data_IF_705405438139
#
_entry.id   IF_705405438139
#
_cell.length_a   1.000
_cell.length_b   1.000
_cell.length_c   1.000
_cell.angle_alpha   90.00
_cell.angle_beta   90.00
_cell.angle_gamma   90.00
#
_symmetry.space_group_name_H-M   'P 1'
#
loop_
_entity.id
_entity.type
_entity.pdbx_description
1 polymer ?
#
# COMPACT_ATOMS: atom_id res chain seq x y z
N UNK A 1 -9.28 -20.46 -22.11
CA UNK A 1 -9.35 -20.33 -20.96
C UNK A 1 -9.00 -19.14 -20.55
N UNK A 2 -9.92 -18.22 -19.77
CA UNK A 2 -9.73 -17.02 -18.94
C UNK A 2 -8.63 -17.29 -17.81
N UNK A 3 -7.39 -16.14 -18.53
CA UNK A 3 -6.66 -16.22 -17.66
C UNK A 3 -6.56 -16.50 -15.99
N UNK A 4 -5.99 -16.79 -15.18
CA UNK A 4 -5.81 -17.29 -13.60
C UNK A 4 -5.21 -16.22 -13.00
N UNK A 5 -5.66 -15.48 -11.76
CA UNK A 5 -4.95 -14.46 -10.90
C UNK A 5 -4.66 -14.94 -9.72
N UNK A 6 -4.20 -15.45 -8.78
CA UNK A 6 -4.03 -14.94 -7.51
C UNK A 6 -3.68 -13.80 -6.88
N UNK A 7 -4.29 -13.30 -5.58
CA UNK A 7 -4.58 -12.09 -5.49
C UNK A 7 -4.17 -11.97 -3.84
N UNK A 8 -3.28 -11.71 -3.22
CA UNK A 8 -2.65 -12.08 -1.44
C UNK A 8 -3.31 -11.02 -1.08
N UNK A 9 -3.79 -10.80 0.23
CA UNK A 9 -4.11 -9.45 0.81
C UNK A 9 -5.61 -9.18 -0.32
N UNK A 10 -6.32 -10.12 -0.38
CA UNK A 10 -7.60 -9.87 -0.94
C UNK A 10 -8.77 -9.57 -0.45
N UNK A 11 -8.70 -9.26 1.08
CA UNK A 11 -9.29 -9.24 2.33
C UNK A 11 -9.00 -7.86 2.53
N UNK A 12 -8.06 -7.62 2.07
CA UNK A 12 -7.38 -5.63 2.73
C UNK A 12 -7.78 -4.93 1.75
N UNK A 13 -7.97 -3.61 1.83
CA UNK A 13 -8.17 -2.45 1.11
C UNK A 13 -7.99 -2.57 0.05
N UNK A 14 -6.70 -1.98 -0.60
CA UNK A 14 -6.45 -2.29 -1.63
C UNK A 14 -6.88 -4.01 -3.03
N UNK A 15 -5.97 -4.85 -1.81
CA UNK A 15 -7.12 -6.17 -2.41
C UNK A 15 -8.10 -6.59 -2.69
N UNK A 16 -9.18 -5.68 -2.22
CA UNK A 16 -10.76 -6.69 -2.38
C UNK A 16 -10.63 -5.55 -4.24
N UNK A 17 -10.27 -4.08 -4.14
CA UNK A 17 -10.29 -3.25 -5.18
C UNK A 17 -9.90 -4.36 -6.20
N UNK A 18 -8.61 -4.64 -6.15
CA UNK A 18 -8.33 -5.15 -6.95
C UNK A 18 -8.57 -6.81 -7.65
N UNK A 19 -9.33 -7.50 -6.25
CA UNK A 19 -10.43 -8.49 -6.85
C UNK A 19 -11.93 -7.74 -7.37
N UNK A 20 -12.19 -7.13 -7.35
CA UNK A 20 -13.41 -6.78 -8.06
C UNK A 20 -12.64 -5.74 -9.23
N UNK A 21 -11.81 -5.79 -9.89
CA UNK A 21 -11.27 -5.23 -11.17
C UNK A 21 -10.89 -6.38 -12.04
N UNK A 22 -10.47 -8.14 -11.70
CA UNK A 22 -10.04 -8.88 -11.75
C UNK A 22 -10.95 -9.65 -12.37
N UNK A 23 -12.41 -9.37 -11.51
CA UNK A 23 -13.53 -9.90 -11.80
C UNK A 23 -13.97 -9.37 -13.38
N UNK A 24 -14.03 -8.07 -13.12
CA UNK A 24 -14.79 -7.65 -14.66
C UNK A 24 -13.77 -7.33 -15.54
N UNK A 25 -12.40 -7.57 -15.61
CA UNK A 25 -12.25 -7.95 -17.07
C UNK A 25 -12.06 -9.47 -17.04
N UNK A 26 -12.56 -9.94 -16.34
CA UNK A 26 -12.95 -11.44 -17.08
C UNK A 26 -11.71 -12.46 -16.34
N UNK A 27 -10.80 -12.32 -15.60
CA UNK A 27 -9.90 -13.34 -15.10
C UNK A 27 -10.68 -14.14 -13.90
N UNK A 28 -9.97 -15.70 -14.06
CA UNK A 28 -10.59 -16.36 -13.23
C UNK A 28 -9.73 -16.22 -11.95
N UNK A 29 -10.60 -15.66 -10.70
CA UNK A 29 -10.33 -14.73 -9.80
C UNK A 29 -9.91 -15.67 -8.57
N UNK A 30 -8.91 -15.65 -7.97
CA UNK A 30 -8.50 -16.73 -6.84
C UNK A 30 -8.34 -15.23 -5.79
N UNK A 31 -8.94 -15.49 -4.94
CA UNK A 31 -8.38 -14.60 -3.63
C UNK A 31 -7.92 -15.31 -2.52
N UNK A 32 -6.86 -14.79 -2.15
CA UNK A 32 -5.79 -15.47 -1.21
C UNK A 32 -5.99 -14.83 0.10
N UNK A 33 -7.14 -16.08 1.05
CA UNK A 33 -7.22 -15.23 2.53
C UNK A 33 -6.52 -16.49 3.73
N UNK A 34 -6.55 -15.45 5.11
CA UNK A 34 -6.74 -16.20 6.13
C UNK A 34 -7.60 -17.02 6.82
N UNK A 35 -7.80 -17.83 7.45
CA UNK A 35 -9.09 -18.05 7.63
C UNK A 35 -9.57 -17.13 8.46
N UNK A 36 -8.83 -15.93 9.36
CA UNK A 36 -9.51 -15.41 10.20
C UNK A 36 -9.86 -14.35 9.14
N UNK A 37 -9.93 -13.94 8.40
CA UNK A 37 -10.04 -12.97 7.07
C UNK A 37 -11.41 -12.80 6.79
N UNK A 38 -11.99 -11.21 6.84
CA UNK A 38 -12.99 -10.88 6.85
C UNK A 38 -13.16 -10.91 5.30
N UNK A 39 -14.74 -11.42 4.78
CA UNK A 39 -15.01 -11.79 3.26
C UNK A 39 -16.23 -10.60 3.37
N UNK A 40 -16.05 -9.14 3.85
CA UNK A 40 -17.06 -7.89 3.67
C UNK A 40 -17.35 -7.43 2.11
N UNK A 41 -16.35 -7.68 1.69
CA UNK A 41 -16.05 -6.44 0.45
C UNK A 41 -15.66 -7.89 -0.44
N UNK A 42 -16.28 -8.80 -0.55
CA UNK A 42 -15.65 -10.16 -1.30
C UNK A 42 -17.03 -11.29 -1.36
N UNK A 43 -18.07 -10.76 -1.48
CA UNK A 43 -19.15 -10.96 -1.99
C UNK A 43 -19.96 -11.55 -3.36
N UNK A 44 -18.78 -11.39 -4.52
CA UNK A 44 -19.12 -11.89 -5.71
C UNK A 44 -18.95 -13.55 -5.80
N UNK A 45 -20.08 -14.03 -6.06
CA UNK A 45 -19.96 -15.80 -6.34
C UNK A 45 -18.84 -15.72 -7.49
N UNK A 46 -18.52 -14.95 -8.25
CA UNK A 46 -17.54 -15.89 -8.91
C UNK A 46 -16.06 -16.03 -8.68
N UNK A 47 -15.78 -15.34 -7.28
CA UNK A 47 -14.66 -15.73 -6.30
C UNK A 47 -13.90 -17.19 -5.76
N UNK A 48 -12.79 -17.84 -6.65
CA UNK A 48 -12.89 -18.55 -5.99
C UNK A 48 -11.58 -18.09 -4.73
N UNK A 49 -11.78 -18.60 -3.67
CA UNK A 49 -10.90 -19.17 -2.32
C UNK A 49 -9.85 -19.77 -2.04
N UNK A 50 -8.88 -19.48 -1.41
CA UNK A 50 -7.54 -19.99 -1.56
C UNK A 50 -7.39 -19.81 -0.15
N UNK A 51 -7.29 -20.72 1.16
CA UNK A 51 -6.29 -20.61 2.40
C UNK A 51 -4.92 -20.57 2.08
N UNK A 52 -4.42 -19.35 2.17
CA UNK A 52 -2.73 -18.71 2.16
C UNK A 52 -1.89 -18.74 3.55
N UNK A 53 -1.00 -19.27 4.12
CA UNK A 53 -0.22 -18.94 5.25
C UNK A 53 0.85 -18.41 4.87
N UNK A 54 1.09 -17.11 4.63
CA UNK A 54 2.52 -16.59 4.32
C UNK A 54 3.72 -16.84 4.97
N UNK A 55 3.17 -17.27 6.58
CA UNK A 55 4.38 -17.52 7.28
C UNK A 55 5.12 -18.53 7.16
N UNK A 56 4.84 -19.72 6.28
CA UNK A 56 5.10 -21.18 6.53
C UNK A 56 5.22 -21.48 4.95
N UNK A 57 5.97 -21.86 4.28
CA UNK A 57 6.50 -21.97 2.91
C UNK A 57 6.23 -23.55 2.84
N UNK A 58 6.66 -24.32 3.95
CA UNK A 58 5.73 -25.56 3.80
C UNK A 58 4.54 -25.72 3.36
N UNK A 59 3.52 -24.90 4.37
CA UNK A 59 2.20 -24.93 3.67
C UNK A 59 1.78 -24.44 2.61
N UNK A 60 2.44 -23.47 2.02
CA UNK A 60 1.99 -22.36 0.73
C UNK A 60 2.81 -23.81 -0.55
N UNK A 61 3.47 -24.41 0.19
CA UNK A 61 3.94 -25.53 -1.13
C UNK A 61 2.68 -26.11 -1.12
N UNK A 62 2.19 -27.01 -0.23
CA UNK A 62 1.00 -27.66 0.20
C UNK A 62 -0.22 -26.87 -0.50
N UNK A 63 -0.80 -25.51 -0.14
CA UNK A 63 -1.65 -25.12 -0.32
C UNK A 63 -1.96 -24.99 -2.28
N UNK A 64 -0.30 -24.45 -2.88
CA UNK A 64 -0.26 -24.46 -3.95
C UNK A 64 0.36 -25.42 -4.94
N UNK A 65 0.45 -26.25 -4.45
CA UNK A 65 0.93 -27.44 -5.71
C UNK A 65 -0.23 -27.93 -5.95
N UNK A 66 -1.30 -27.81 -6.66
CA UNK A 66 -2.50 -28.54 -7.38
C UNK A 66 -3.08 -27.29 -8.28
N UNK A 67 -2.56 -26.20 -7.78
CA UNK A 67 -2.95 -24.92 -8.37
C UNK A 67 -1.89 -24.08 -9.34
N UNK A 68 -2.04 -24.22 -11.02
CA UNK A 68 -1.73 -22.99 -11.72
C UNK A 68 -2.05 -21.57 -11.73
N UNK A 69 -1.42 -20.66 -12.07
CA UNK A 69 -1.62 -19.43 -12.27
C UNK A 69 -0.70 -18.43 -12.75
N UNK A 70 -1.36 -17.75 -14.10
CA UNK A 70 -0.73 -17.26 -15.38
C UNK A 70 -0.34 -15.62 -14.12
N UNK A 71 -0.83 -15.10 -13.59
CA UNK A 71 -0.40 -13.89 -12.93
C UNK A 71 -0.73 -13.89 -11.18
N UNK A 72 0.06 -13.15 -11.00
CA UNK A 72 -0.02 -13.31 -8.85
C UNK A 72 0.11 -11.62 -8.88
N UNK A 73 -1.18 -10.88 -7.81
CA UNK A 73 -0.68 -9.33 -7.29
C UNK A 73 -0.68 -9.89 -5.63
N UNK A 74 0.55 -9.76 -5.46
CA UNK A 74 1.45 -9.53 -4.18
C UNK A 74 0.63 -8.74 -3.17
N UNK A 75 -0.53 -8.42 -2.61
CA UNK A 75 -0.82 -6.90 -2.00
C UNK A 75 -0.76 -7.36 -0.03
N UNK A 76 -0.58 -8.33 -0.13
CA UNK A 76 -0.75 -8.89 1.40
C UNK A 76 0.35 -8.24 2.32
N UNK A 77 0.27 -7.68 3.14
CA UNK A 77 1.24 -6.94 3.83
C UNK A 77 0.28 -6.17 5.22
N UNK A 78 1.22 -5.63 6.38
CA UNK A 78 0.99 -5.63 7.31
C UNK A 78 1.48 -3.74 7.30
N UNK A 79 0.78 -2.57 7.55
CA UNK A 79 1.15 -0.81 8.00
C UNK A 79 1.07 -0.75 9.54
N UNK A 80 0.36 -1.66 9.91
CA UNK A 80 0.66 -1.57 11.78
C UNK A 80 0.87 -2.73 12.00
N UNK A 81 1.93 -2.79 13.13
CA UNK A 81 1.98 -4.13 14.18
C UNK A 81 2.70 -3.54 15.72
N UNK A 82 2.40 -4.18 16.38
CA UNK A 82 2.86 -3.97 17.68
C UNK A 82 4.36 -4.07 18.34
N UNK A 83 4.70 -4.77 16.98
CA UNK A 83 6.48 -5.20 17.56
C UNK A 83 6.93 -4.95 16.07
N UNK A 84 8.41 -3.93 16.21
CA UNK A 84 8.87 -3.44 14.77
C UNK A 84 8.92 -4.75 14.03
N UNK A 85 9.37 -5.62 14.40
CA UNK A 85 9.66 -7.49 13.87
C UNK A 85 8.54 -7.78 13.29
N UNK A 86 7.92 -7.72 13.62
CA UNK A 86 6.22 -8.15 12.63
C UNK A 86 6.58 -7.79 11.83
N UNK A 87 7.03 -6.45 11.26
CA UNK A 87 6.51 -5.70 9.93
C UNK A 87 7.61 -6.65 8.86
N UNK A 88 8.89 -7.25 9.60
CA UNK A 88 9.88 -8.33 9.13
C UNK A 88 9.41 -9.49 8.48
N UNK A 89 8.76 -10.23 9.38
CA UNK A 89 8.40 -11.01 9.48
C UNK A 89 6.79 -11.19 8.45
N UNK A 90 5.89 -10.50 8.42
CA UNK A 90 4.76 -10.49 6.85
C UNK A 90 5.07 -10.28 5.93
N UNK A 91 5.45 -8.83 5.91
CA UNK A 91 6.03 -7.75 4.77
C UNK A 91 7.36 -8.46 3.70
N UNK A 92 8.51 -8.83 4.77
CA UNK A 92 9.31 -9.17 3.98
C UNK A 92 9.71 -11.12 3.94
N UNK A 93 9.71 -11.85 5.44
CA UNK A 93 10.03 -13.09 5.15
C UNK A 93 8.24 -14.15 4.20
N UNK A 94 6.89 -13.48 4.68
CA UNK A 94 5.67 -13.60 3.76
C UNK A 94 6.06 -13.46 2.14
N UNK A 95 6.59 -12.76 1.84
CA UNK A 95 6.77 -11.97 0.41
C UNK A 95 7.77 -13.21 0.02
N UNK A 96 9.18 -13.43 0.55
CA UNK A 96 9.95 -14.73 0.18
C UNK A 96 9.81 -15.79 0.41
N UNK A 97 8.85 -16.12 1.31
CA UNK A 97 8.30 -17.72 1.44
C UNK A 97 7.21 -17.85 0.14
N UNK A 98 6.40 -16.93 -0.44
CA UNK A 98 5.30 -16.96 -1.45
C UNK A 98 6.19 -17.36 -2.78
N UNK A 99 7.27 -16.42 -2.59
CA UNK A 99 8.45 -16.34 -3.94
C UNK A 99 9.20 -17.50 -4.34
N UNK A 100 9.55 -18.12 -3.29
CA UNK A 100 10.20 -19.05 -2.90
C UNK A 100 9.52 -20.72 -3.27
N UNK A 101 7.89 -20.38 -2.96
CA UNK A 101 7.21 -22.19 -3.28
C UNK A 101 6.73 -21.87 -4.75
N UNK A 102 6.72 -20.61 -5.29
CA UNK A 102 6.12 -20.23 -6.62
C UNK A 102 6.92 -20.69 -7.18
N UNK A 103 8.42 -20.54 -7.24
CA UNK A 103 9.92 -20.76 -8.24
C UNK A 103 9.61 -22.34 -7.75
N UNK A 104 10.14 -23.02 -6.64
CA UNK A 104 9.71 -24.58 -6.56
C UNK A 104 9.10 -25.32 -6.84
N UNK A 105 7.45 -24.54 -7.06
CA UNK A 105 6.64 -25.25 -7.96
C UNK A 105 6.66 -24.91 -9.70
N UNK A 106 7.67 -24.32 -10.10
CA UNK A 106 7.90 -24.34 -11.40
C UNK A 106 6.39 -23.29 -11.99
N UNK A 107 6.24 -22.32 -11.15
CA UNK A 107 4.72 -22.11 -11.78
C UNK A 107 4.84 -21.02 -12.67
N UNK A 108 3.92 -21.00 -14.16
CA UNK A 108 3.95 -20.75 -14.96
C UNK A 108 3.53 -19.72 -15.20
N UNK A 109 4.38 -18.41 -14.72
CA UNK A 109 3.44 -16.98 -14.32
C UNK A 109 4.03 -16.19 -15.61
N UNK A 110 3.44 -15.28 -16.23
CA UNK A 110 3.59 -14.06 -17.09
C UNK A 110 4.01 -13.16 -16.08
N UNK A 111 3.30 -12.29 -15.05
CA UNK A 111 3.43 -11.71 -14.17
C UNK A 111 3.54 -11.91 -12.59
N UNK A 112 4.52 -10.92 -11.53
CA UNK A 112 3.91 -11.08 -10.33
C UNK A 112 4.19 -9.67 -10.07
N UNK A 113 2.99 -9.00 -9.88
CA UNK A 113 2.95 -7.56 -9.15
C UNK A 113 3.51 -7.03 -7.46
N UNK A 114 3.88 -6.95 -7.15
CA UNK A 114 4.31 -6.55 -5.92
C UNK A 114 3.79 -5.03 -5.51
N UNK A 115 2.93 -4.80 -4.51
CA UNK A 115 2.91 -3.77 -3.99
C UNK A 115 3.80 -3.28 -2.78
N UNK A 116 4.22 -2.23 -3.16
CA UNK A 116 5.46 -1.71 -2.05
C UNK A 116 4.99 -0.62 -1.49
N UNK A 117 5.84 0.88 -1.67
CA UNK A 117 5.43 1.90 -0.98
C UNK A 117 6.49 2.77 -1.36
N UNK A 118 5.91 4.16 -1.11
CA UNK A 118 7.12 5.18 -0.89
C UNK A 118 7.99 5.12 -0.38
N UNK A 119 7.44 4.74 1.02
CA UNK A 119 7.83 5.01 2.50
C UNK A 119 9.00 4.13 2.44
N UNK A 120 9.53 3.63 1.69
CA UNK A 120 11.11 2.92 1.14
C UNK A 120 12.13 4.04 1.44
N UNK A 121 11.97 5.11 0.99
CA UNK A 121 12.57 6.33 0.24
C UNK A 121 12.72 7.33 1.47
N UNK A 122 12.08 6.93 2.49
CA UNK A 122 12.26 8.00 3.49
C UNK A 122 12.35 9.44 3.51
N UNK A 123 12.95 10.27 4.51
CA UNK A 123 13.02 11.61 4.36
C UNK A 123 14.41 11.95 3.92
N UNK A 124 13.99 11.99 2.13
CA UNK A 124 14.88 12.30 1.47
C UNK A 124 14.42 13.65 1.17
N UNK A 125 15.54 14.79 0.28
CA UNK A 125 15.26 15.54 -0.52
C UNK A 125 14.30 16.86 0.02
N UNK A 126 14.33 17.34 1.75
CA UNK A 126 14.09 17.85 2.34
C UNK A 126 14.62 19.33 2.31
N UNK A 127 15.76 19.91 1.07
CA UNK A 127 16.02 20.99 1.61
C UNK A 127 15.18 21.76 0.21
N UNK A 128 14.22 22.90 0.45
CA UNK A 128 13.67 23.37 -0.02
C UNK A 128 14.40 24.78 -1.12
N UNK A 129 13.61 24.94 -2.19
CA UNK A 129 12.36 23.88 -2.65
C UNK A 129 12.78 22.31 -2.92
N UNK A 130 11.93 21.91 -2.53
CA UNK A 130 11.31 20.13 -2.22
C UNK A 130 11.74 19.59 -3.70
N UNK A 131 12.30 18.71 -4.33
CA UNK A 131 12.86 18.11 -5.81
C UNK A 131 11.58 16.66 -5.29
N UNK A 132 11.70 16.65 -6.86
CA UNK A 132 10.78 14.56 -6.70
C UNK A 132 11.49 13.89 -6.19
N UNK A 133 11.11 12.91 -5.69
CA UNK A 133 11.69 11.58 -5.43
C UNK A 133 11.85 10.86 -6.52
N UNK A 134 12.88 10.10 -7.17
CA UNK A 134 13.03 9.59 -8.42
C UNK A 134 13.72 7.77 -7.94
N UNK A 135 13.21 6.96 -8.86
CA UNK A 135 14.14 5.59 -8.64
C UNK A 135 15.31 5.25 -8.86
N UNK A 136 16.06 6.61 -8.61
CA UNK A 136 17.48 6.74 -9.18
C UNK A 136 17.80 7.23 -7.81
N UNK A 137 16.64 7.58 -6.47
CA UNK A 137 17.46 8.14 -5.22
C UNK A 137 17.77 6.88 -4.55
N UNK A 138 18.39 6.66 -3.55
CA UNK A 138 19.05 6.05 -3.00
C UNK A 138 17.88 5.74 -1.48
N UNK A 139 17.30 4.41 -1.56
CA UNK A 139 16.42 4.59 -0.75
C UNK A 139 17.08 4.49 1.03
N UNK A 140 16.10 5.06 1.50
CA UNK A 140 17.03 5.26 2.92
C UNK A 140 15.51 5.68 4.14
N UNK A 141 15.06 4.13 4.62
CA UNK A 141 13.59 3.97 4.74
C UNK A 141 14.06 4.98 6.50
N UNK A 142 13.25 5.67 7.28
CA UNK A 142 13.37 5.91 8.47
C UNK A 142 11.89 5.00 9.74
N UNK A 143 10.97 4.13 8.99
CA UNK A 143 10.28 3.23 9.39
C UNK A 143 10.31 1.65 9.61
N UNK A 144 10.04 1.03 10.65
CA UNK A 144 10.31 -0.34 10.16
C UNK A 144 9.32 -0.78 9.10
N UNK A 145 7.86 -0.41 9.09
CA UNK A 145 6.98 -0.80 7.69
C UNK A 145 8.16 -0.52 6.43
N UNK A 146 8.78 0.70 6.20
CA UNK A 146 9.45 1.06 5.26
C UNK A 146 10.80 0.57 4.79
N UNK A 147 11.64 0.05 5.83
CA UNK A 147 12.55 -0.65 6.19
C UNK A 147 11.49 -2.46 5.25
N UNK A 148 11.15 -3.23 6.35
CA UNK A 148 10.82 -4.19 5.95
C UNK A 148 9.98 -4.57 4.32
N UNK A 149 9.60 -3.57 3.45
CA UNK A 149 8.76 -3.62 2.46
C UNK A 149 10.22 -3.17 1.20
N UNK A 150 11.02 -2.79 1.44
CA UNK A 150 12.84 -2.31 0.77
C UNK A 150 13.46 -3.80 1.10
N UNK A 151 13.20 -4.41 2.13
CA UNK A 151 13.91 -5.39 2.28
C UNK A 151 13.11 -6.79 1.39
N UNK A 152 12.28 -6.65 1.21
CA UNK A 152 11.31 -7.67 0.22
C UNK A 152 12.32 -7.40 -1.24
N UNK A 153 11.73 -6.13 -1.65
CA UNK A 153 12.04 -5.67 -3.10
C UNK A 153 13.95 -5.56 -3.68
N UNK A 154 14.53 -5.86 -2.61
CA UNK A 154 16.33 -6.38 -2.36
C UNK A 154 16.34 -7.33 -2.57
N UNK A 155 15.59 -8.37 -1.68
CA UNK A 155 15.76 -9.72 -2.06
C UNK A 155 15.32 -10.45 -3.55
N UNK A 156 13.94 -9.79 -3.37
CA UNK A 156 13.67 -10.03 -5.03
C UNK A 156 14.87 -9.67 -6.22
N UNK A 157 15.53 -8.58 -6.49
CA UNK A 157 16.50 -8.35 -7.04
C UNK A 157 17.62 -9.55 -6.62
N UNK A 158 18.04 -9.54 -5.75
CA UNK A 158 19.22 -10.53 -5.21
C UNK A 158 18.77 -12.24 -5.71
N UNK A 159 17.70 -12.49 -5.85
CA UNK A 159 17.11 -13.51 -6.36
C UNK A 159 17.21 -13.95 -8.16
N UNK A 160 16.67 -12.79 -8.11
CA UNK A 160 16.87 -12.54 -9.49
C UNK A 160 18.78 -12.58 -10.70
N UNK A 161 19.44 -12.13 -10.03
CA UNK A 161 20.40 -11.94 -10.02
C UNK A 161 21.04 -13.61 -9.76
N UNK A 162 21.14 -14.15 -9.10
CA UNK A 162 20.81 -15.47 -8.34
C UNK A 162 20.50 -16.54 -9.90
N UNK A 163 19.11 -16.47 -10.23
CA UNK A 163 18.41 -16.82 -11.35
C UNK A 163 19.53 -17.03 -12.55
N UNK A 164 19.66 -15.52 -13.24
CA UNK A 164 20.48 -15.18 -14.16
C UNK A 164 21.73 -16.21 -13.79
N UNK A 165 23.00 -15.74 -13.21
CA UNK A 165 24.10 -16.82 -13.03
C UNK A 165 24.17 -17.81 -13.02
N UNK A 166 22.66 -18.68 -12.97
CA UNK A 166 22.46 -20.15 -13.10
C UNK A 166 21.72 -20.46 -14.32
N UNK A 167 22.15 -19.47 -15.41
CA UNK A 167 21.48 -19.48 -16.57
C UNK A 167 19.83 -19.42 -16.93
N UNK A 168 19.24 -19.48 -15.43
CA UNK A 168 17.72 -19.35 -15.48
C UNK A 168 16.88 -18.40 -15.74
N UNK A 169 15.58 -18.69 -16.13
CA UNK A 169 14.88 -17.14 -16.31
C UNK A 169 14.15 -16.27 -14.98
N UNK A 170 14.83 -15.01 -15.46
CA UNK A 170 14.56 -14.19 -14.60
C UNK A 170 12.73 -14.19 -13.76
N UNK A 171 12.65 -13.84 -12.25
CA UNK A 171 11.37 -14.30 -11.88
C UNK A 171 10.23 -12.91 -12.35
N UNK A 172 9.61 -13.10 -12.93
CA UNK A 172 8.86 -11.73 -13.63
C UNK A 172 8.30 -10.87 -12.88
N UNK A 173 8.69 -10.67 -12.04
CA UNK A 173 8.19 -10.00 -10.83
C UNK A 173 8.20 -8.20 -11.47
N UNK A 174 7.36 -7.28 -10.90
CA UNK A 174 7.16 -5.79 -10.51
C UNK A 174 6.73 -5.13 -9.53
N UNK A 175 7.39 -4.08 -9.35
CA UNK A 175 7.07 -3.46 -8.20
C UNK A 175 6.45 -1.96 -8.13
N UNK A 176 5.40 -2.00 -7.81
CA UNK A 176 4.91 -0.44 -7.56
C UNK A 176 4.70 0.09 -5.89
N UNK A 177 5.32 1.19 -6.23
CA UNK A 177 5.35 2.03 -5.11
C UNK A 177 4.61 3.11 -4.51
N UNK A 178 2.90 3.10 -4.45
CA UNK A 178 1.97 4.21 -4.08
C UNK A 178 2.61 5.24 -3.18
N UNK A 179 2.09 5.92 -3.57
CA UNK A 179 2.21 6.89 -2.28
C UNK A 179 0.86 6.74 -1.41
N UNK A 180 0.74 7.83 -0.29
CA UNK A 180 -0.80 7.53 0.14
C UNK A 180 -2.06 7.20 -0.07
N UNK A 181 -2.31 5.84 -0.31
CA UNK A 181 -2.98 5.49 -0.99
C UNK A 181 -4.47 5.67 -0.31
N UNK A 182 -5.66 6.52 -0.63
CA UNK A 182 -7.00 6.77 0.38
C UNK A 182 -8.45 6.09 -0.64
N UNK A 183 -8.84 6.04 -0.16
CA UNK A 183 -10.56 5.77 -0.80
C UNK A 183 -11.43 5.10 -0.54
N UNK A 184 -12.67 4.38 -0.55
CA UNK A 184 -14.05 3.74 0.28
C UNK A 184 -13.02 2.72 1.10
N UNK A 185 -13.33 2.21 2.24
CA UNK A 185 -12.82 0.54 3.00
C UNK A 185 -11.93 1.50 3.61
N UNK A 186 -11.02 2.35 2.84
CA UNK A 186 -9.89 2.80 4.02
C UNK A 186 -9.90 3.28 5.57
N UNK A 187 -9.49 2.67 6.36
CA UNK A 187 -9.77 3.40 7.71
C UNK A 187 -8.78 4.45 8.39
N UNK A 188 -7.54 4.68 8.12
CA UNK A 188 -6.75 4.91 8.85
C UNK A 188 -7.30 7.18 7.91
N UNK A 189 -7.04 7.15 6.53
CA UNK A 189 -7.71 8.61 6.57
C UNK A 189 -9.03 8.53 6.83
N UNK A 190 -9.90 7.78 7.03
CA UNK A 190 -11.59 7.61 7.56
C UNK A 190 -11.38 7.97 8.81
N UNK A 191 -10.20 7.99 9.95
CA UNK A 191 -10.21 8.91 11.40
C UNK A 191 -10.32 10.09 10.89
N UNK A 192 -9.87 11.08 9.44
CA UNK A 192 -9.79 12.25 9.43
C UNK A 192 -11.30 13.03 9.21
N UNK A 193 -11.97 12.10 8.50
CA UNK A 193 -13.62 12.51 8.22
C UNK A 193 -14.33 12.23 9.78
N UNK A 194 -13.94 11.82 9.92
CA UNK A 194 -14.30 11.59 11.85
C UNK A 194 -14.46 12.97 12.47
N UNK A 195 -13.31 12.76 12.72
CA UNK A 195 -12.54 14.33 13.25
C UNK A 195 -12.82 15.58 12.92
N UNK A 196 -13.17 15.67 11.93
CA UNK A 196 -13.46 17.07 11.06
C UNK A 196 -14.79 17.15 11.23
N UNK A 197 -15.92 15.94 11.24
CA UNK A 197 -17.19 15.58 11.47
C UNK A 197 -16.91 16.09 13.20
N UNK A 198 -16.25 15.65 13.85
CA UNK A 198 -16.47 15.90 15.58
C UNK A 198 -15.83 17.16 15.35
N UNK A 199 -15.68 18.06 14.48
CA UNK A 199 -14.97 19.45 14.52
C UNK A 199 -13.70 19.75 15.21
N UNK A 200 -13.03 18.19 14.84
CA UNK A 200 -11.64 19.08 15.22
C UNK A 200 -11.01 18.69 14.30
N UNK A 201 -9.70 19.57 14.16
CA UNK A 201 -8.61 19.13 12.88
C UNK A 201 -7.11 19.33 13.49
N UNK A 202 -6.38 17.88 13.32
CA UNK A 202 -5.40 17.62 13.76
C UNK A 202 -4.14 17.85 12.54
N UNK A 203 -3.10 18.77 13.27
CA UNK A 203 -2.10 19.50 12.02
C UNK A 203 -0.67 18.99 12.81
N UNK A 204 0.46 18.75 12.61
CA UNK A 204 1.58 17.93 12.32
C UNK A 204 2.55 19.19 12.16
N UNK A 205 3.39 19.71 13.00
CA UNK A 205 4.38 20.84 12.97
C UNK A 205 3.57 21.98 12.29
N UNK A 206 4.97 22.47 11.88
CA UNK A 206 4.61 24.44 11.54
C UNK A 206 5.41 24.37 9.91
N UNK A 207 6.16 23.69 9.96
CA UNK A 207 7.12 23.91 8.41
C UNK A 207 6.14 23.17 7.46
N UNK A 208 6.24 23.96 5.69
CA UNK A 208 5.98 23.41 4.97
C UNK A 208 5.81 21.56 4.55
N UNK A 209 5.03 21.28 4.35
CA UNK A 209 5.10 19.87 3.68
C UNK A 209 4.48 19.63 2.25
N UNK A 210 5.09 18.95 1.48
CA UNK A 210 4.68 18.81 0.26
C UNK A 210 4.35 17.09 -0.27
N UNK A 211 2.71 16.48 0.21
CA UNK A 211 2.03 15.47 0.07
C UNK A 211 1.82 15.25 -1.10
N UNK A 212 1.59 14.20 -1.63
CA UNK A 212 1.01 13.50 -2.46
C UNK A 212 -0.08 12.19 -2.21
N UNK A 213 -0.57 12.16 -3.17
CA UNK A 213 -1.96 11.06 -2.40
C UNK A 213 -2.64 10.01 -4.02
N UNK A 214 -2.97 9.06 -4.00
CA UNK A 214 -3.22 8.48 -4.98
C UNK A 214 -4.75 7.40 -4.40
N UNK A 215 -5.85 7.52 -5.29
CA UNK A 215 -6.73 7.58 -5.40
C UNK A 215 -6.43 5.62 -5.56
N UNK A 216 -7.21 4.52 -4.64
CA UNK A 216 -7.45 3.30 -4.57
C UNK A 216 -7.63 2.74 -6.17
N UNK A 217 -8.89 3.47 -7.29
CA UNK A 217 -8.96 2.89 -7.86
C UNK A 217 -7.71 3.06 -9.08
N UNK A 218 -6.62 3.97 -8.98
CA UNK A 218 -5.84 4.35 -10.10
C UNK A 218 -4.58 3.64 -9.22
N UNK A 219 -4.42 2.74 -8.52
CA UNK A 219 -3.69 1.94 -7.91
C UNK A 219 -3.70 0.61 -8.92
N UNK A 220 -5.30 0.14 -8.21
CA UNK A 220 -5.75 -0.77 -9.25
C UNK A 220 -5.70 -0.21 -10.80
N UNK A 221 -5.81 0.40 -11.21
CA UNK A 221 -4.98 1.10 -12.75
C UNK A 221 -3.60 0.53 -13.41
N UNK A 222 -3.17 0.87 -12.19
CA UNK A 222 -1.63 0.33 -12.02
C UNK A 222 -1.33 -0.32 -11.91
N UNK A 223 -1.99 -1.83 -10.92
CA UNK A 223 -2.14 -2.75 -10.93
C UNK A 223 -1.86 -3.98 -12.89
N UNK A 224 -3.13 -3.85 -12.86
CA UNK A 224 -3.65 -4.37 -14.32
C UNK A 224 -2.22 -3.53 -15.62
N UNK A 225 -2.16 -2.58 -15.79
CA UNK A 225 -1.00 -1.98 -16.75
C UNK A 225 0.52 -2.67 -16.46
N UNK A 226 0.65 -2.71 -15.28
CA UNK A 226 1.66 -3.50 -14.96
C UNK A 226 1.48 -4.95 -15.51
N UNK A 227 0.74 -5.93 -15.00
CA UNK A 227 0.30 -6.74 -15.63
C UNK A 227 0.52 -6.98 -17.07
N UNK A 228 0.01 -6.17 -17.53
CA UNK A 228 -0.18 -6.16 -19.09
C UNK A 228 1.23 -5.82 -19.91
N UNK A 229 1.70 -4.25 -19.55
CA UNK A 229 2.77 -3.88 -20.00
C UNK A 229 3.82 -4.08 -18.92
N UNK A 230 4.21 -4.36 -18.16
CA UNK A 230 5.08 -4.20 -17.13
C UNK A 230 6.61 -4.91 -17.58
N UNK A 231 7.70 -4.95 -17.85
CA UNK A 231 8.64 -5.32 -17.43
C UNK A 231 9.40 -6.02 -15.97
N UNK A 232 9.96 -7.13 -16.58
CA UNK A 232 10.81 -7.72 -15.07
C UNK A 232 11.58 -6.77 -14.44
N UNK A 233 11.47 -6.51 -13.38
CA UNK A 233 12.76 -5.71 -12.12
C UNK A 233 12.63 -4.68 -12.44
N UNK A 234 11.38 -4.29 -13.29
CA UNK A 234 10.94 -2.27 -13.05
C UNK A 234 10.15 -2.13 -12.16
N UNK A 235 10.17 -0.92 -11.64
CA UNK A 235 9.41 -0.01 -10.29
C UNK A 235 8.80 0.97 -10.47
N UNK A 236 8.05 0.81 -10.17
CA UNK A 236 7.04 2.54 -10.82
C UNK A 236 6.50 2.95 -9.48
N UNK A 237 6.80 4.24 -8.99
CA UNK A 237 6.10 5.12 -8.38
C UNK A 237 4.88 5.83 -8.86
N UNK A 238 3.97 5.58 -8.08
CA UNK A 238 2.30 6.06 -8.22
C UNK A 238 1.70 7.00 -7.06
N UNK A 239 1.24 8.25 -7.96
CA UNK A 239 0.48 9.44 -7.20
C UNK A 239 -0.34 9.91 -8.53
N UNK A 240 -1.45 10.72 -7.71
CA UNK A 240 -2.16 11.51 -8.64
C UNK A 240 -1.90 12.32 -9.78
N UNK A 241 -0.50 12.84 -9.29
CA UNK A 241 0.20 13.39 -10.16
C UNK A 241 0.50 14.96 -9.53
N UNK A 242 -0.16 15.23 -8.93
CA UNK A 242 -0.26 16.60 -7.67
C UNK A 242 0.30 16.83 -6.74
N UNK A 243 0.71 17.72 -6.30
CA UNK A 243 1.60 18.20 -5.00
C UNK A 243 0.74 18.69 -3.95
N UNK A 244 0.35 18.33 -2.59
CA UNK A 244 -0.67 19.10 -2.11
C UNK A 244 -0.41 19.39 -0.77
N UNK A 245 -0.22 20.53 0.03
CA UNK A 245 -0.05 21.42 1.12
C UNK A 245 -0.94 20.28 2.50
N UNK A 246 -0.33 19.87 3.65
CA UNK A 246 -0.96 19.08 4.63
C UNK A 246 -2.19 19.61 5.15
N UNK A 247 -2.52 20.74 5.02
CA UNK A 247 -3.98 21.41 5.03
C UNK A 247 -5.19 21.29 4.23
N UNK A 248 -4.09 20.74 2.79
CA UNK A 248 -5.64 20.63 1.36
C UNK A 248 -6.54 19.58 2.06
N UNK A 249 -5.90 18.54 2.35
CA UNK A 249 -6.82 17.29 2.53
C UNK A 249 -8.04 17.81 3.53
N UNK A 250 -7.63 17.81 4.74
CA UNK A 250 -8.66 18.46 5.74
C UNK A 250 -9.77 19.08 5.20
N UNK A 251 -9.18 20.35 4.29
CA UNK A 251 -10.23 21.50 3.88
C UNK A 251 -11.06 21.17 2.87
N UNK A 252 -10.24 20.14 1.81
CA UNK A 252 -11.36 19.17 1.45
C UNK A 252 -12.92 18.48 1.90
N UNK A 253 -12.57 17.93 2.70
CA UNK A 253 -13.29 17.05 3.71
C UNK A 253 -14.12 17.86 4.22
N UNK A 254 -13.49 19.14 5.17
CA UNK A 254 -14.29 20.16 5.39
C UNK A 254 -15.29 20.16 4.40
N UNK A 255 -15.39 21.04 3.20
CA UNK A 255 -16.00 21.42 1.76
C UNK A 255 -16.93 20.30 2.16
N UNK A 256 -16.47 19.02 1.88
CA UNK A 256 -17.69 18.12 1.25
C UNK A 256 -18.67 16.99 2.40
N UNK A 257 -18.44 17.71 3.97
CA UNK A 257 -19.40 17.68 4.95
C UNK A 257 -19.85 18.55 5.29
N UNK A 258 -19.72 19.45 4.63
CA UNK A 258 -20.89 21.10 4.05
C UNK A 258 -20.67 22.08 5.35
N UNK A 259 -19.42 22.32 5.33
CA UNK A 259 -18.57 23.43 5.85
C UNK A 259 -18.78 23.66 7.80
N UNK A 260 -18.62 22.23 8.12
CA UNK A 260 -18.71 22.62 9.51
C UNK A 260 -17.83 23.25 10.49
N UNK A 261 -18.18 23.79 11.23
CA UNK A 261 -17.15 24.90 12.36
C UNK A 261 -15.91 24.04 12.46
N UNK A 262 -14.81 24.13 13.02
CA UNK A 262 -13.75 23.27 13.44
C UNK A 262 -12.86 24.01 14.74
N UNK A 263 -12.18 23.10 14.85
CA UNK A 263 -10.92 24.19 16.02
C UNK A 263 -9.80 23.30 15.25
N UNK A 264 -8.99 23.56 14.50
CA UNK A 264 -7.60 23.26 14.05
C UNK A 264 -6.39 23.25 15.45
N UNK A 265 -6.29 21.99 16.15
CA UNK A 265 -4.90 21.74 16.45
C UNK A 265 -3.54 21.91 15.65
N UNK A 266 -2.60 22.30 15.87
CA UNK A 266 -1.48 21.94 15.54
C UNK A 266 -0.75 21.82 16.28
N UNK A 267 0.02 20.42 16.44
CA UNK A 267 0.68 19.77 17.67
C UNK A 267 2.13 20.01 17.31
N UNK A 268 3.08 20.94 18.00
CA UNK A 268 4.40 20.63 17.67
C UNK A 268 5.46 19.01 17.71
N UNK A 269 6.40 19.55 17.03
CA UNK A 269 6.70 17.74 16.67
C UNK A 269 7.41 17.08 17.94
N UNK A 270 7.58 17.75 18.80
CA UNK A 270 8.37 17.49 20.04
C UNK A 270 6.93 17.07 21.11
N UNK A 271 5.87 17.59 21.13
CA UNK A 271 4.71 17.00 21.58
C UNK A 271 4.32 15.83 21.06
N UNK A 272 4.26 15.83 19.50
CA UNK A 272 4.47 14.50 18.95
C UNK A 272 4.94 13.54 19.15
N UNK A 273 6.33 13.47 19.26
CA UNK A 273 7.29 12.72 19.80
C UNK A 273 7.09 12.06 21.19
N UNK A 274 6.48 12.97 22.31
CA UNK A 274 6.16 12.24 23.46
C UNK A 274 4.31 11.77 23.44
N UNK A 275 3.45 12.18 22.62
CA UNK A 275 2.24 11.56 22.24
C UNK A 275 2.77 9.82 21.68
N UNK A 276 3.46 9.78 21.01
CA UNK A 276 3.77 8.77 19.90
C UNK A 276 4.56 7.72 20.98
N UNK A 277 5.71 8.05 21.95
CA UNK A 277 6.60 7.44 22.75
C UNK A 277 5.42 6.83 23.59
N UNK A 278 4.12 7.26 24.25
CA UNK A 278 3.18 6.71 25.33
C UNK A 278 2.67 6.10 24.39
N UNK A 279 2.33 6.33 23.68
CA UNK A 279 1.42 5.27 22.43
C UNK A 279 1.95 4.14 22.71
N UNK A 280 3.15 4.20 22.07
CA UNK A 280 3.75 2.64 21.71
C UNK A 280 3.91 1.77 23.39
N UNK A 281 4.41 2.84 24.25
CA UNK A 281 4.20 1.76 25.80
C UNK A 281 3.42 2.07 26.51
N UNK A 282 1.72 2.51 25.80
CA UNK A 282 0.64 1.77 26.32
C UNK A 282 0.35 0.52 25.20
N UNK A 283 0.62 0.73 24.19
CA UNK A 283 0.54 -0.59 23.40
C UNK A 283 0.97 -1.71 23.83
N UNK A 284 2.08 -1.39 23.94
CA UNK A 284 2.63 -2.87 24.79
C UNK A 284 2.53 -3.49 26.20
N UNK A 285 2.15 -2.28 26.88
CA UNK A 285 1.26 -2.99 28.40
C UNK A 285 -0.16 -3.17 28.03
N UNK A 286 -0.55 -3.34 26.90
CA UNK A 286 -2.20 -3.57 26.90
C UNK A 286 -2.23 -4.33 25.54
N UNK A 287 -1.27 -4.87 25.14
CA UNK A 287 -1.37 -5.59 23.67
C UNK A 287 -2.22 -5.42 22.75
N UNK A 288 -2.42 -4.00 22.58
CA UNK A 288 -3.54 -3.18 21.28
C UNK A 288 -2.55 -2.22 20.26
N UNK A 289 -2.30 -2.67 19.10
CA UNK A 289 -2.17 -1.40 18.24
C UNK A 289 -2.64 -0.15 18.22
N UNK A 290 -1.83 0.58 19.08
CA UNK A 290 -2.12 2.55 19.38
C UNK A 290 -2.18 3.03 17.84
N UNK A 291 -2.99 3.93 17.03
CA UNK A 291 -3.18 4.62 16.54
C UNK A 291 -2.31 5.45 15.98
N UNK A 292 -1.16 5.86 17.24
CA UNK A 292 0.09 6.93 17.40
C UNK A 292 1.03 6.26 17.98
N UNK A 293 1.84 5.70 17.15
CA UNK A 293 3.13 5.43 17.35
C UNK A 293 4.67 5.96 16.77
N UNK A 294 5.28 5.02 17.06
CA UNK A 294 7.15 6.02 16.91
C UNK A 294 6.81 5.74 15.48
N UNK A 295 6.95 4.98 14.22
CA UNK A 295 6.97 4.89 13.31
C UNK A 295 5.83 5.93 12.32
N UNK A 296 4.64 6.19 12.85
CA UNK A 296 3.66 7.03 12.74
C UNK A 296 4.13 8.63 12.94
N UNK A 297 5.42 8.74 13.70
CA UNK A 297 5.94 10.03 14.18
C UNK A 297 7.23 10.18 13.23
N UNK A 298 7.44 9.24 12.57
CA UNK A 298 8.25 9.72 11.65
C UNK A 298 8.16 9.66 9.93
N UNK A 299 7.05 9.10 10.08
CA UNK A 299 5.46 9.90 8.72
C UNK A 299 5.51 10.90 8.88
N UNK A 300 4.93 11.63 9.94
CA UNK A 300 3.93 12.44 9.75
C UNK A 300 4.91 14.08 10.46
N UNK A 301 6.45 13.54 10.56
CA UNK A 301 7.59 14.28 10.69
C UNK A 301 8.29 14.58 9.31
N UNK A 302 8.14 13.83 8.23
CA UNK A 302 8.47 13.82 6.57
C UNK A 302 7.85 15.13 5.75
N UNK A 303 8.83 15.51 5.49
CA UNK A 303 8.36 17.03 4.80
C UNK A 303 7.92 16.73 2.95
N UNK A 304 8.95 15.66 3.17
CA UNK A 304 8.71 15.82 1.25
C UNK A 304 8.11 14.53 0.69
N UNK A 305 7.21 14.24 -0.21
CA UNK A 305 6.26 13.25 -0.43
C UNK A 305 6.31 13.19 -1.54
N UNK A 306 6.99 13.98 -2.20
CA UNK A 306 6.99 14.05 -4.29
C UNK A 306 7.75 13.04 -4.83
N UNK A 307 6.92 12.25 -5.33
CA UNK A 307 7.41 11.30 -6.35
C UNK A 307 7.44 11.73 -7.61
N UNK A 308 8.19 11.58 -8.26
CA UNK A 308 8.28 11.28 -10.24
C UNK A 308 7.51 10.05 -10.62
N UNK A 309 6.20 10.24 -10.80
CA UNK A 309 5.52 9.01 -11.88
C UNK A 309 5.55 8.91 -13.30
N UNK A 310 6.58 10.50 -13.98
CA UNK A 310 6.74 9.92 -15.48
C UNK A 310 7.38 8.69 -15.80
N UNK A 311 8.46 7.72 -15.19
CA UNK A 311 8.20 6.23 -15.90
C UNK A 311 7.05 5.79 -15.90
N UNK A 312 6.27 5.46 -15.02
CA UNK A 312 4.69 4.76 -14.78
C UNK A 312 3.92 5.68 -15.91
N UNK A 313 4.06 6.49 -16.00
CA UNK A 313 3.21 7.15 -17.68
C UNK A 313 4.10 6.34 -18.52
N UNK A 314 5.15 6.81 -18.72
CA UNK A 314 5.82 6.44 -20.40
C UNK A 314 5.80 4.58 -20.57
N UNK A 315 6.12 4.22 -19.66
CA UNK A 315 6.10 2.44 -19.86
C UNK A 315 4.70 1.94 -19.19
N UNK A 316 4.09 2.11 -18.51
CA UNK A 316 3.24 1.76 -18.50
C UNK A 316 1.85 2.53 -18.95
N UNK A 317 1.72 3.40 -19.23
CA UNK A 317 1.20 3.93 -19.54
C UNK A 317 -0.33 4.91 -18.52
N UNK A 318 0.38 4.82 -17.44
CA UNK A 318 -0.37 4.99 -16.48
C UNK A 318 -1.06 6.30 -16.30
N UNK A 319 -2.72 6.60 -16.46
CA UNK A 319 -3.12 8.17 -16.16
C UNK A 319 -3.74 7.99 -14.94
N UNK A 320 -3.45 9.23 -13.70
CA UNK A 320 -4.56 8.67 -12.88
C UNK A 320 -5.59 9.62 -12.99
N UNK A 321 -6.84 8.83 -12.64
CA UNK A 321 -7.96 9.39 -13.24
C UNK A 321 -8.42 10.30 -11.74
N UNK A 322 -8.19 9.81 -10.54
CA UNK A 322 -9.05 11.01 -9.75
C UNK A 322 -8.15 11.84 -8.52
N UNK A 323 -8.27 12.95 -9.11
CA UNK A 323 -7.54 13.66 -8.25
C UNK A 323 -8.08 14.10 -6.87
N UNK A 324 -7.37 14.91 -5.77
CA UNK A 324 -7.74 14.42 -4.34
C UNK A 324 -8.85 15.22 -4.31
N UNK A 325 -9.42 16.52 -4.54
CA UNK A 325 -10.69 16.66 -4.48
C UNK A 325 -11.99 15.46 -4.74
N UNK A 326 -11.52 15.31 -5.85
CA UNK A 326 -12.61 14.28 -6.29
C UNK A 326 -12.50 12.73 -5.62
N UNK A 327 -11.69 12.82 -5.31
CA UNK A 327 -11.52 11.59 -4.53
C UNK A 327 -12.54 11.29 -3.32
N UNK A 328 -11.76 12.60 -2.50
CA UNK A 328 -12.37 12.84 -1.23
C UNK A 328 -14.36 12.96 -1.30
N UNK A 329 -14.81 13.37 -2.08
CA UNK A 329 -15.85 14.15 -2.66
C UNK A 329 -16.71 12.61 -2.25
N UNK A 330 -16.06 11.31 -3.45
CA UNK A 330 -16.44 9.67 -3.52
C UNK A 330 -16.06 9.15 -2.06
N UNK A 331 -15.52 9.48 -1.46
CA UNK A 331 -15.21 8.93 0.17
C UNK A 331 -16.09 9.39 0.99
N UNK A 332 -16.45 10.74 1.14
CA UNK A 332 -17.72 11.18 1.51
C UNK A 332 -19.16 10.46 1.47
N UNK A 333 -19.71 10.11 0.25
CA UNK A 333 -20.77 9.61 -0.30
C UNK A 333 -20.58 8.09 -0.32
N UNK A 334 -19.55 7.05 -0.20
CA UNK A 334 -19.04 6.03 0.28
C UNK A 334 -19.48 5.95 1.33
N UNK A 335 -18.99 6.77 2.44
CA UNK A 335 -18.87 6.72 4.18
C UNK A 335 -20.21 6.68 4.77
N UNK A 336 -21.23 8.41 4.24
CA UNK A 336 -22.39 8.38 4.22
C UNK A 336 -23.54 6.90 3.57
N UNK A 337 -22.91 6.45 2.51
CA UNK A 337 -24.29 5.51 1.69
C UNK A 337 -23.99 4.08 2.86
N UNK A 338 -22.78 3.73 3.40
CA UNK A 338 -22.56 2.82 4.07
C UNK A 338 -22.75 3.21 5.50
N UNK A 339 -22.79 4.08 6.02
CA UNK A 339 -23.09 4.39 7.52
C UNK A 339 -21.65 4.17 8.17
N UNK A 340 -20.70 4.78 7.50
CA UNK A 340 -19.38 4.87 8.65
C UNK A 340 -19.45 6.48 9.24
N UNK A 341 -19.63 7.37 8.31
CA UNK A 341 -20.24 8.67 8.79
C UNK A 341 -21.74 8.98 9.09
#
# INVERSE_FOLDING_TARGET
MNPKILITGASGFIGSFIVEEALKQGFETWAAIRKSSSKAFLKDERIHFIELNLSSEEQLHEQLKNHQFDYVVHAAGVTKCLHPEDFFRINTEGTKNLVRTLLDLQMPLKRFVYISSLSIMGAIREEQPYREISERDKAQPNTAYGKSKLEAEQWLDATNRQLTEKGQAPFPYIILRPTGVYGPRERDYFMMFKSIQAHTDFAVGYKQQDITFVYVTDVVQAVFLALEKGETGRRYFLSDGEVYQSSTFSNLIRKELGNPWWIRITAPLWLLRIITFCGDRIGHLTGKITALNNDKYHIMKQRNWRCDIGPARQELGFEPQVQLAEGVRRCVEWYKKNKWL
#
